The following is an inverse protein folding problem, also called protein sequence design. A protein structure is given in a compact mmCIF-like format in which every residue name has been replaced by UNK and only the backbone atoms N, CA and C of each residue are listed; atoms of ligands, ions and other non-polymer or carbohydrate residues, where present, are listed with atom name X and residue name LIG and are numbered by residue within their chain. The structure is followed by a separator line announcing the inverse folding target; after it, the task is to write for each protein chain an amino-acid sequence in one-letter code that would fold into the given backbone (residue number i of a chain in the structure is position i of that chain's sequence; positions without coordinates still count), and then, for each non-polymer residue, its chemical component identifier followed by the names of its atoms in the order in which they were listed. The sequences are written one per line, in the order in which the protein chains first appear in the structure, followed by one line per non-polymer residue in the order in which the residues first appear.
data_IF_801975085025
#
_entry.id   IF_801975085025
#
_cell.length_a   1.000
_cell.length_b   1.000
_cell.length_c   1.000
_cell.angle_alpha   90.00
_cell.angle_beta   90.00
_cell.angle_gamma   90.00
#
_symmetry.space_group_name_H-M   'P 1'
#
loop_
_entity.id
_entity.type
_entity.pdbx_description
1 polymer ?
#
# COMPACT_ATOMS: atom_id res chain seq x y z
N UNK A 1 12.91 0.37 9.92
CA UNK A 1 11.77 1.03 9.30
C UNK A 1 12.25 0.77 8.02
N UNK A 2 11.19 0.10 7.05
CA UNK A 2 11.71 -0.44 5.58
C UNK A 2 10.43 0.45 4.86
N UNK A 3 10.72 0.87 3.55
CA UNK A 3 9.75 1.69 3.22
C UNK A 3 9.05 1.33 1.60
N UNK A 4 8.35 1.26 1.33
CA UNK A 4 7.25 1.17 -0.15
C UNK A 4 7.12 2.11 -0.52
N UNK A 5 6.60 2.04 -1.94
CA UNK A 5 5.82 3.03 -2.60
C UNK A 5 4.40 2.69 -2.83
N UNK A 6 3.94 3.47 -2.31
CA UNK A 6 1.73 3.51 -2.61
C UNK A 6 1.58 4.24 -4.31
N UNK A 7 0.84 3.92 -4.40
CA UNK A 7 0.39 4.73 -5.73
C UNK A 7 -1.31 4.84 -5.45
N UNK A 8 -1.42 6.04 -5.16
CA UNK A 8 -2.80 6.51 -5.23
C UNK A 8 -3.53 6.74 -6.44
N UNK A 9 -4.96 6.38 -6.61
CA UNK A 9 -5.58 6.07 -7.81
C UNK A 9 -7.10 6.92 -7.14
N UNK A 10 -7.72 7.63 -8.08
CA UNK A 10 -9.11 7.88 -8.08
C UNK A 10 -10.28 6.73 -8.04
N UNK A 11 -10.67 6.26 -7.94
CA UNK A 11 -12.72 5.18 -7.88
C UNK A 11 -12.46 5.03 -9.46
N UNK A 12 -11.99 6.39 -10.06
CA UNK A 12 -12.34 5.80 -12.04
C UNK A 12 -11.48 5.57 -12.02
N UNK A 13 -10.09 4.92 -11.56
CA UNK A 13 -8.85 4.10 -11.92
C UNK A 13 -8.17 5.11 -12.73
N UNK A 14 -8.28 6.10 -12.47
CA UNK A 14 -7.18 7.43 -12.78
C UNK A 14 -5.95 7.62 -11.72
N UNK A 15 -4.53 7.64 -11.89
CA UNK A 15 -3.39 7.55 -11.27
C UNK A 15 -3.65 9.43 -11.28
N UNK A 16 -3.00 9.46 -9.30
CA UNK A 16 -2.91 10.71 -9.04
C UNK A 16 -2.13 11.39 -8.69
N UNK A 17 -1.16 10.35 -7.64
CA UNK A 17 -0.17 10.75 -7.10
C UNK A 17 0.77 9.61 -6.64
N UNK A 18 2.17 9.37 -6.52
CA UNK A 18 2.89 8.41 -5.41
C UNK A 18 3.29 8.76 -4.04
N UNK A 19 3.07 8.08 -3.20
CA UNK A 19 3.98 8.52 -1.81
C UNK A 19 5.23 7.27 -1.68
N UNK A 20 5.64 7.52 -0.98
CA UNK A 20 6.59 6.50 -0.12
C UNK A 20 5.96 6.16 1.69
N UNK A 21 5.84 5.14 1.96
CA UNK A 21 5.48 4.68 3.35
C UNK A 21 5.86 4.07 4.14
N UNK A 22 6.51 4.30 5.04
CA UNK A 22 7.27 3.56 6.02
C UNK A 22 6.44 2.24 6.47
N UNK A 23 7.11 1.21 6.76
CA UNK A 23 5.98 -0.06 7.69
C UNK A 23 7.62 -0.46 8.25
N UNK A 24 7.34 -1.53 9.43
CA UNK A 24 7.81 -1.99 10.70
C UNK A 24 8.87 -2.99 10.09
N UNK A 25 10.45 -3.13 9.95
CA UNK A 25 10.96 -3.80 9.51
C UNK A 25 10.95 -5.74 9.94
N UNK A 26 9.82 -5.88 10.71
CA UNK A 26 9.26 -6.96 10.82
C UNK A 26 8.22 -8.00 9.87
N UNK A 27 7.29 -6.85 9.00
CA UNK A 27 6.73 -6.78 8.06
C UNK A 27 7.11 -7.53 6.73
N UNK A 28 7.13 -9.13 6.39
CA UNK A 28 7.70 -9.39 5.36
C UNK A 28 6.55 -10.27 4.75
N UNK A 29 6.02 -10.33 4.86
CA UNK A 29 4.64 -10.97 4.43
C UNK A 29 3.64 -10.21 3.41
N UNK A 30 2.99 -10.31 2.46
CA UNK A 30 2.47 -9.09 1.49
C UNK A 30 0.84 -8.69 2.29
N UNK A 31 0.43 -9.66 3.10
CA UNK A 31 -1.17 -9.82 3.72
C UNK A 31 -1.08 -9.09 5.05
N UNK A 32 0.26 -8.85 5.47
CA UNK A 32 0.65 -8.25 6.76
C UNK A 32 0.97 -6.62 6.48
N UNK A 33 1.65 -6.71 5.50
CA UNK A 33 2.03 -4.80 4.80
C UNK A 33 0.55 -4.33 4.07
N UNK A 34 -0.31 -5.18 3.79
CA UNK A 34 -1.41 -4.52 3.33
C UNK A 34 -2.49 -4.25 4.29
N UNK A 35 -2.93 -4.88 5.55
CA UNK A 35 -3.85 -4.90 6.73
C UNK A 35 -2.35 -3.36 7.45
N UNK A 36 -1.53 -3.51 7.53
CA UNK A 36 -0.82 -2.09 8.00
C UNK A 36 -1.17 -1.28 7.33
N UNK A 37 -0.80 -1.00 5.33
CA UNK A 37 -1.46 0.09 5.09
C UNK A 37 -2.96 0.43 5.30
N UNK A 38 -3.49 -0.18 5.13
CA UNK A 38 -4.94 -0.19 4.92
C UNK A 38 -5.35 0.48 6.84
N UNK A 39 -4.64 0.37 7.31
CA UNK A 39 -5.25 0.66 9.21
C UNK A 39 -4.42 2.38 9.22
N UNK A 40 -3.11 2.15 8.44
CA UNK A 40 -2.42 3.21 8.98
C UNK A 40 -2.17 4.19 7.89
N UNK A 41 -2.15 3.89 6.61
CA UNK A 41 -2.34 4.96 5.13
C UNK A 41 -3.64 6.19 5.86
N UNK A 42 -3.43 7.11 6.30
CA UNK A 42 -4.80 8.09 6.45
C UNK A 42 -4.95 8.90 5.58
N UNK A 43 -3.66 9.15 4.73
CA UNK A 43 -4.15 10.24 3.65
C UNK A 43 -5.03 9.80 2.50
N UNK A 44 -5.41 10.67 1.61
CA UNK A 44 -6.83 10.39 0.53
C UNK A 44 -7.29 9.31 0.84
N UNK A 45 -8.28 9.39 1.60
CA UNK A 45 -9.64 8.71 2.27
C UNK A 45 -10.45 8.94 0.98
N UNK A 46 -10.87 7.67 0.33
CA UNK A 46 -11.95 7.63 -0.62
C UNK A 46 -10.86 7.63 -2.13
N UNK A 47 -9.99 6.89 -1.97
CA UNK A 47 -8.95 6.74 -3.03
C UNK A 47 -8.44 5.49 -2.84
N UNK A 48 -7.99 4.56 -4.40
CA UNK A 48 -7.83 3.12 -4.08
C UNK A 48 -5.93 3.24 -3.78
N UNK A 49 -5.81 2.52 -3.20
CA UNK A 49 -4.22 2.01 -3.22
C UNK A 49 -3.49 1.14 -4.07
N UNK A 50 -2.40 1.19 -4.91
CA UNK A 50 -1.76 0.02 -5.81
C UNK A 50 -0.20 -0.02 -4.64
N UNK A 51 0.39 -0.55 -4.67
CA UNK A 51 1.56 -1.25 -3.75
C UNK A 51 2.37 -2.17 -4.81
N UNK A 52 3.90 -1.92 -5.62
CA UNK A 52 4.31 -2.92 -6.33
C UNK A 52 5.16 -3.32 -4.76
N UNK A 53 4.79 -4.60 -4.39
CA UNK A 53 5.93 -5.21 -3.30
C UNK A 53 6.85 -5.70 -3.69
N UNK A 54 7.32 -5.72 -4.20
CA UNK A 54 8.74 -6.38 -5.36
C UNK A 54 10.10 -6.29 -4.49
N UNK A 55 10.37 -5.39 -3.07
CA UNK A 55 11.15 -5.09 -2.18
C UNK A 55 12.18 -6.70 -2.16
N UNK A 56 13.21 -6.15 -1.86
CA UNK A 56 14.16 -7.83 -1.54
C UNK A 56 13.86 -8.43 0.11
N UNK A 57 13.25 -7.56 0.76
CA UNK A 57 13.05 -8.20 2.31
C UNK A 57 11.20 -8.35 2.07
N UNK A 58 10.60 -8.37 1.80
CA UNK A 58 9.34 -9.23 0.99
C UNK A 58 9.35 -10.58 0.35
N UNK A 59 8.69 -11.41 1.46
CA UNK A 59 8.43 -12.55 1.15
C UNK A 59 7.57 -12.83 -0.33
N UNK A 60 8.30 -13.82 -1.33
CA UNK A 60 7.23 -14.13 -2.79
C UNK A 60 6.43 -12.71 -3.13
N UNK A 61 7.46 -11.35 -2.88
CA UNK A 61 6.70 -10.25 -3.34
C UNK A 61 5.32 -10.43 -4.60
N UNK A 62 4.39 -9.58 -4.59
CA UNK A 62 3.21 -9.54 -5.69
C UNK A 62 2.86 -7.96 -5.44
N UNK A 63 2.33 -7.78 -6.67
CA UNK A 63 1.51 -6.40 -6.99
C UNK A 63 0.11 -6.44 -5.80
N UNK A 64 -0.31 -5.62 -5.11
CA UNK A 64 -1.79 -5.60 -4.49
C UNK A 64 -2.09 -3.92 -4.74
N UNK A 65 -3.65 -4.64 -4.43
CA UNK A 65 -4.41 -3.27 -4.07
C UNK A 65 -5.31 -2.90 -3.49
N UNK A 66 -5.91 -1.51 -2.42
CA UNK A 66 -6.56 -1.72 -1.55
C UNK A 66 -7.32 -0.56 -1.56
N UNK A 67 -8.51 -1.86 -2.15
CA UNK A 67 -9.81 -0.11 -2.85
C UNK A 67 -10.46 0.52 -1.91
N UNK A 68 -10.51 1.74 -2.09
CA UNK A 68 -10.97 3.07 -1.37
C UNK A 68 -12.30 2.72 -0.45
N UNK A 69 -12.54 1.96 -0.94
CA UNK A 69 -14.26 1.50 0.61
C UNK A 69 -13.47 0.66 1.40
N UNK A 70 -12.67 -0.08 1.28
CA UNK A 70 -11.91 -0.81 2.51
C UNK A 70 -10.92 -0.12 3.58
N UNK A 71 -11.00 1.40 3.41
CA UNK A 71 -10.02 2.00 4.24
C UNK A 71 -10.97 2.95 5.09
N UNK A 72 -10.57 2.60 6.50
CA UNK A 72 -11.84 3.07 6.99
C UNK A 72 -11.52 4.43 8.20
#
# INVERSE_FOLDING_TARGET
MSQIKVYVFKESGKWYTEEDFEIPDQLEEVYEIVDYVESNFTLYKGMNLVMFLDESFIKNGYPSMIPANRRM
#
